data_IF_371314404602
#
_entry.id   IF_371314404602
#
_cell.length_a   1.000
_cell.length_b   1.000
_cell.length_c   1.000
_cell.angle_alpha   90.00
_cell.angle_beta   90.00
_cell.angle_gamma   90.00
#
_symmetry.space_group_name_H-M   'P 1'
#
loop_
_entity.id
_entity.type
_entity.pdbx_description
1 polymer ?
#
# COMPACT_ATOMS: atom_id res chain seq x y z
N UNK A 1 -2.01 32.68 -29.21
CA UNK A 1 -1.68 33.03 -28.06
C UNK A 1 -2.09 34.62 -27.46
N UNK A 2 -2.01 35.08 -28.88
CA UNK A 2 -2.84 36.69 -28.42
C UNK A 2 -4.59 36.29 -28.62
N UNK A 3 -5.06 35.47 -29.55
CA UNK A 3 -6.17 35.26 -29.86
C UNK A 3 -6.76 34.32 -28.15
N UNK A 4 -6.27 33.78 -27.44
CA UNK A 4 -6.62 32.93 -26.54
C UNK A 4 -7.73 33.45 -24.99
N UNK A 5 -7.53 34.63 -24.75
CA UNK A 5 -8.04 35.14 -23.54
C UNK A 5 -9.53 35.87 -24.21
N UNK A 6 -9.27 36.39 -25.62
CA UNK A 6 -10.21 36.51 -26.30
C UNK A 6 -11.64 35.98 -26.17
N UNK A 7 -11.52 34.41 -25.86
CA UNK A 7 -12.43 33.33 -26.10
C UNK A 7 -13.23 33.45 -24.78
N UNK A 8 -12.74 33.36 -23.46
CA UNK A 8 -13.51 33.23 -22.62
C UNK A 8 -14.62 34.97 -22.44
N UNK A 9 -13.84 35.66 -22.50
CA UNK A 9 -14.48 37.30 -22.18
C UNK A 9 -15.28 36.91 -23.44
N UNK A 10 -15.43 36.58 -24.25
CA UNK A 10 -16.72 36.81 -25.50
C UNK A 10 -17.78 35.67 -25.21
N UNK A 11 -17.62 34.48 -24.71
CA UNK A 11 -18.60 33.39 -24.14
C UNK A 11 -19.23 34.10 -23.27
N UNK A 12 -19.06 34.87 -22.52
CA UNK A 12 -19.65 35.58 -21.08
C UNK A 12 -20.45 36.71 -21.83
N UNK A 13 -20.03 37.20 -23.01
CA UNK A 13 -21.29 38.43 -23.02
C UNK A 13 -21.51 38.48 -24.65
N UNK A 14 -21.67 37.36 -25.49
CA UNK A 14 -22.44 36.92 -26.78
C UNK A 14 -22.70 35.62 -26.33
N UNK A 15 -22.55 34.66 -25.48
CA UNK A 15 -22.28 33.08 -25.56
C UNK A 15 -21.98 32.35 -26.72
N UNK A 16 -22.40 31.20 -27.08
CA UNK A 16 -22.05 30.55 -27.67
C UNK A 16 -21.74 30.82 -29.64
N UNK A 17 -22.58 31.71 -29.93
CA UNK A 17 -22.01 32.44 -30.74
C UNK A 17 -20.54 33.24 -31.62
N UNK A 18 -20.10 33.25 -30.00
CA UNK A 18 -18.99 33.69 -30.24
C UNK A 18 -17.74 33.06 -30.40
N UNK A 19 -18.20 31.50 -30.07
CA UNK A 19 -17.12 30.24 -30.90
C UNK A 19 -17.44 30.32 -32.26
N UNK A 20 -18.22 30.42 -33.54
CA UNK A 20 -18.55 30.55 -34.14
C UNK A 20 -17.48 31.81 -35.39
N UNK A 21 -17.58 33.13 -34.16
CA UNK A 21 -16.90 33.95 -34.66
C UNK A 21 -15.25 34.08 -34.44
N UNK A 22 -14.63 32.81 -33.89
CA UNK A 22 -13.91 32.95 -33.70
C UNK A 22 -12.99 31.50 -34.44
N UNK A 23 -13.82 30.38 -34.35
CA UNK A 23 -13.36 29.05 -34.91
C UNK A 23 -13.92 28.87 -36.33
N UNK A 24 -14.78 29.52 -36.70
CA UNK A 24 -15.57 29.16 -38.26
C UNK A 24 -14.58 30.05 -39.50
N UNK A 25 -13.43 30.73 -39.37
CA UNK A 25 -12.46 31.25 -40.36
C UNK A 25 -13.67 32.09 -41.65
N UNK A 26 -14.84 32.72 -41.01
CA UNK A 26 -15.73 33.50 -41.59
C UNK A 26 -16.72 32.77 -42.53
N UNK A 27 -16.65 30.78 -42.55
CA UNK A 27 -17.79 30.24 -42.75
C UNK A 27 -18.71 29.89 -41.64
N UNK A 28 -19.77 29.67 -41.84
CA UNK A 28 -21.08 29.55 -40.73
C UNK A 28 -20.51 27.77 -40.37
N UNK A 29 -19.63 27.24 -39.90
CA UNK A 29 -19.25 26.16 -39.41
C UNK A 29 -18.11 26.08 -38.62
N UNK A 30 -18.19 25.27 -37.56
CA UNK A 30 -16.96 24.94 -37.10
C UNK A 30 -16.47 23.35 -36.94
N UNK A 31 -14.80 23.24 -37.15
CA UNK A 31 -14.67 21.81 -37.21
C UNK A 31 -14.94 21.09 -36.29
N UNK A 32 -15.17 19.84 -36.13
CA UNK A 32 -15.59 18.99 -34.91
C UNK A 32 -14.33 18.73 -34.02
N UNK A 33 -13.07 18.46 -34.65
CA UNK A 33 -11.99 18.65 -33.61
C UNK A 33 -11.45 20.04 -33.26
N UNK A 34 -12.66 20.95 -33.44
CA UNK A 34 -12.38 22.45 -32.47
C UNK A 34 -12.96 22.21 -31.03
N UNK A 35 -14.31 21.71 -31.15
CA UNK A 35 -15.10 21.56 -29.91
C UNK A 35 -14.43 20.66 -28.79
N UNK A 36 -13.58 19.70 -28.71
CA UNK A 36 -12.38 19.56 -27.42
C UNK A 36 -12.14 20.55 -26.43
N UNK A 37 -11.43 21.74 -27.72
CA UNK A 37 -10.51 22.75 -27.11
C UNK A 37 -11.57 23.74 -26.61
N UNK A 38 -12.87 23.51 -27.18
CA UNK A 38 -14.33 24.67 -26.90
C UNK A 38 -14.42 24.31 -25.71
N UNK A 39 -14.68 22.98 -25.23
CA UNK A 39 -15.22 22.74 -23.78
C UNK A 39 -14.40 22.61 -22.79
N UNK A 40 -12.72 23.01 -22.91
CA UNK A 40 -11.67 22.90 -22.26
C UNK A 40 -11.71 24.13 -21.65
N UNK A 41 -12.11 25.02 -22.99
CA UNK A 41 -11.91 26.64 -22.47
C UNK A 41 -13.10 26.92 -21.64
N UNK A 42 -13.79 26.37 -21.62
CA UNK A 42 -15.67 26.67 -20.73
C UNK A 42 -15.22 25.72 -19.36
N UNK A 43 -13.87 25.10 -19.30
CA UNK A 43 -13.60 24.51 -17.84
C UNK A 43 -14.25 22.79 -18.22
N UNK A 44 -14.58 22.91 -19.00
CA UNK A 44 -15.01 21.08 -19.17
C UNK A 44 -14.42 19.99 -19.67
N UNK A 45 -13.63 19.29 -18.75
CA UNK A 45 -12.79 18.26 -19.63
C UNK A 45 -13.71 16.78 -19.20
N UNK A 46 -14.18 16.67 -21.11
CA UNK A 46 -14.75 15.36 -21.42
C UNK A 46 -14.41 14.14 -21.88
N UNK A 47 -14.05 13.10 -21.17
CA UNK A 47 -13.52 11.76 -22.10
C UNK A 47 -13.75 11.69 -23.26
N UNK A 48 -12.72 11.39 -24.28
CA UNK A 48 -12.62 10.87 -25.31
C UNK A 48 -14.01 10.54 -25.95
N UNK A 49 -14.24 9.15 -25.22
CA UNK A 49 -15.38 8.30 -25.88
C UNK A 49 -16.82 8.71 -25.62
N UNK A 50 -16.57 10.08 -24.50
CA UNK A 50 -18.24 10.38 -24.86
C UNK A 50 -18.42 12.14 -25.54
N UNK A 51 -16.79 12.39 -25.77
CA UNK A 51 -16.78 13.13 -26.47
C UNK A 51 -17.26 12.53 -28.25
N UNK A 52 -16.79 11.77 -28.12
CA UNK A 52 -17.10 10.91 -29.56
C UNK A 52 -18.33 10.40 -30.05
N UNK A 53 -19.17 9.71 -28.43
CA UNK A 53 -20.61 9.47 -28.50
C UNK A 53 -21.29 10.74 -28.96
N UNK A 54 -21.00 11.76 -28.13
CA UNK A 54 -21.78 13.27 -28.63
C UNK A 54 -21.08 13.88 -30.01
N UNK A 55 -20.37 13.60 -30.75
CA UNK A 55 -20.24 14.40 -32.22
C UNK A 55 -21.21 13.66 -33.16
N UNK A 56 -20.97 11.83 -32.63
CA UNK A 56 -21.77 11.16 -33.81
C UNK A 56 -23.37 11.54 -33.48
N UNK A 57 -23.90 12.64 -32.38
CA UNK A 57 -25.57 13.22 -32.14
C UNK A 57 -25.47 14.51 -32.95
N UNK A 58 -24.23 15.34 -32.92
CA UNK A 58 -24.16 16.47 -33.62
C UNK A 58 -23.90 16.27 -35.07
N UNK A 59 -23.59 15.52 -35.20
CA UNK A 59 -22.48 15.64 -36.50
C UNK A 59 -23.32 14.05 -37.33
N UNK A 60 -25.05 13.73 -37.52
CA UNK A 60 -25.28 12.34 -38.27
C UNK A 60 -24.83 12.34 -39.24
N UNK A 61 -24.15 13.28 -40.36
CA UNK A 61 -23.61 12.60 -41.67
C UNK A 61 -22.08 12.44 -41.72
N UNK A 62 -21.47 12.70 -40.78
CA UNK A 62 -20.02 12.43 -40.59
C UNK A 62 -19.29 12.98 -41.50
N UNK A 63 -19.90 14.86 -41.86
CA UNK A 63 -19.07 15.97 -42.80
C UNK A 63 -17.81 16.50 -41.75
N UNK A 64 -18.03 16.67 -40.57
CA UNK A 64 -16.68 17.39 -40.00
C UNK A 64 -17.05 18.35 -39.91
N UNK A 65 -18.18 19.05 -39.90
CA UNK A 65 -18.42 20.69 -40.04
C UNK A 65 -19.73 20.84 -39.19
N UNK A 66 -19.58 21.23 -37.65
CA UNK A 66 -20.47 21.86 -37.02
C UNK A 66 -21.21 23.12 -37.72
N UNK A 67 -22.39 22.99 -38.45
CA UNK A 67 -22.70 24.12 -38.92
C UNK A 67 -23.64 25.00 -38.12
N UNK A 68 -23.78 26.90 -38.43
CA UNK A 68 -24.35 27.56 -37.54
C UNK A 68 -26.03 27.09 -37.66
N UNK A 69 -26.11 26.81 -38.66
CA UNK A 69 -27.79 26.92 -38.75
C UNK A 69 -28.47 25.74 -37.93
N UNK A 70 -27.59 25.20 -37.18
CA UNK A 70 -28.01 24.18 -35.94
C UNK A 70 -27.52 24.86 -34.90
N UNK A 71 -27.06 26.20 -34.28
CA UNK A 71 -27.18 26.44 -32.88
C UNK A 71 -28.38 26.30 -31.63
N UNK A 72 -29.11 26.47 -32.38
CA UNK A 72 -30.19 26.71 -31.27
C UNK A 72 -30.56 25.31 -31.25
N UNK A 73 -30.25 23.96 -32.05
CA UNK A 73 -30.26 22.47 -31.55
C UNK A 73 -29.33 22.16 -31.24
N UNK A 74 -27.91 22.49 -31.29
CA UNK A 74 -26.78 22.35 -30.61
C UNK A 74 -26.64 22.81 -29.51
N UNK A 75 -27.27 23.98 -29.02
CA UNK A 75 -27.38 24.04 -27.68
C UNK A 75 -28.42 23.64 -27.01
N UNK A 76 -29.44 23.68 -27.55
CA UNK A 76 -30.22 22.37 -26.89
C UNK A 76 -30.35 20.87 -26.75
N UNK A 77 -29.74 19.93 -27.53
CA UNK A 77 -28.82 18.79 -27.31
C UNK A 77 -28.01 18.99 -26.45
N UNK A 78 -26.39 19.94 -26.25
CA UNK A 78 -25.72 20.38 -25.71
C UNK A 78 -26.26 20.08 -23.94
N UNK A 79 -27.38 21.19 -23.54
CA UNK A 79 -28.34 21.80 -22.25
C UNK A 79 -28.67 20.17 -22.00
N UNK A 80 -29.59 19.57 -22.48
CA UNK A 80 -29.65 18.14 -22.49
C UNK A 80 -29.08 17.20 -22.31
N UNK A 81 -27.59 16.81 -22.52
CA UNK A 81 -26.73 16.22 -22.60
C UNK A 81 -25.75 16.65 -21.16
N UNK A 82 -25.43 17.66 -20.82
CA UNK A 82 -25.16 18.37 -19.77
C UNK A 82 -25.80 17.91 -18.43
N UNK A 83 -27.17 18.16 -18.85
CA UNK A 83 -28.37 17.53 -17.35
C UNK A 83 -28.59 16.71 -16.84
N UNK A 84 -27.91 15.79 -18.17
CA UNK A 84 -28.05 13.94 -18.14
C UNK A 84 -26.79 13.22 -17.58
N UNK A 85 -25.52 14.21 -17.62
CA UNK A 85 -24.07 13.92 -17.83
C UNK A 85 -23.04 14.75 -16.62
N UNK A 86 -23.63 15.55 -16.37
CA UNK A 86 -23.75 16.58 -14.89
C UNK A 86 -23.06 15.88 -13.69
N UNK A 87 -24.37 15.48 -13.31
CA UNK A 87 -24.56 14.35 -12.32
C UNK A 87 -23.41 13.26 -12.34
N UNK A 88 -23.06 12.68 -13.45
CA UNK A 88 -22.36 11.68 -13.38
C UNK A 88 -20.51 12.21 -14.04
N UNK A 89 -20.21 13.69 -13.31
CA UNK A 89 -19.01 13.81 -13.91
C UNK A 89 -18.40 14.47 -11.89
N UNK A 90 -18.80 14.39 -11.44
CA UNK A 90 -18.37 14.72 -9.72
C UNK A 90 -18.26 13.45 -9.31
N UNK A 91 -18.47 12.26 -9.66
CA UNK A 91 -18.83 10.89 -8.83
C UNK A 91 -17.16 10.28 -9.26
N UNK A 92 -16.92 10.73 -9.97
CA UNK A 92 -15.05 9.91 -10.91
C UNK A 92 -13.73 10.63 -9.86
N UNK A 93 -13.87 11.92 -10.11
CA UNK A 93 -12.42 12.34 -10.23
C UNK A 93 -12.01 13.03 -9.45
N UNK A 94 -11.78 12.54 -8.22
CA UNK A 94 -10.96 13.33 -6.35
C UNK A 94 -10.18 11.81 -5.36
N UNK A 95 -10.22 10.96 -6.55
CA UNK A 95 -9.19 9.81 -5.84
C UNK A 95 -8.98 8.87 -6.85
N UNK A 96 -8.23 8.87 -7.91
CA UNK A 96 -7.24 8.08 -8.64
C UNK A 96 -5.90 8.72 -8.83
N UNK A 97 -5.09 8.62 -8.29
CA UNK A 97 -3.95 9.01 -8.17
C UNK A 97 -2.96 8.40 -9.82
N UNK A 98 -2.52 9.44 -10.41
CA UNK A 98 -2.05 9.22 -11.83
C UNK A 98 -0.90 8.38 -11.96
N UNK A 99 -0.68 7.18 -10.91
CA UNK A 99 0.65 6.46 -11.49
C UNK A 99 0.35 5.24 -12.77
N UNK A 100 0.88 5.91 -14.22
CA UNK A 100 0.75 5.08 -15.10
C UNK A 100 0.75 3.70 -14.96
N UNK A 101 1.18 2.78 -14.05
CA UNK A 101 1.75 1.96 -14.08
C UNK A 101 0.69 0.76 -12.89
N UNK A 102 -0.14 0.95 -13.90
CA UNK A 102 -0.99 -0.64 -13.07
C UNK A 102 -1.60 -1.29 -14.50
N UNK A 103 -0.51 -1.98 -14.44
CA UNK A 103 -0.73 -3.45 -15.39
C UNK A 103 -1.27 -4.52 -14.59
N UNK A 104 -1.73 -5.41 -14.80
CA UNK A 104 -2.09 -6.43 -14.12
C UNK A 104 -1.75 -7.08 -13.35
N UNK A 105 -0.93 -6.74 -12.40
CA UNK A 105 0.30 -7.53 -11.55
C UNK A 105 -0.86 -9.05 -10.96
N UNK A 106 0.01 -9.93 -11.30
CA UNK A 106 -0.89 -11.68 -11.25
C UNK A 106 -0.17 -11.95 -10.19
N UNK A 107 -1.21 -12.45 -9.13
CA UNK A 107 -1.13 -12.68 -8.09
C UNK A 107 0.22 -13.47 -7.70
N UNK A 108 0.75 -13.95 -8.52
CA UNK A 108 2.34 -14.64 -8.70
C UNK A 108 3.07 -13.43 -8.16
N UNK A 109 3.17 -12.53 -8.69
CA UNK A 109 4.23 -11.60 -8.62
C UNK A 109 4.29 -11.11 -6.92
N UNK A 110 3.45 -10.61 -6.12
CA UNK A 110 2.64 -10.32 -5.36
C UNK A 110 3.09 -11.12 -4.18
N UNK A 111 3.14 -12.48 -4.28
CA UNK A 111 3.27 -13.94 -4.02
C UNK A 111 4.88 -14.00 -3.59
N UNK A 112 5.93 -13.59 -5.22
CA UNK A 112 7.64 -13.70 -4.93
C UNK A 112 8.05 -12.36 -4.45
N UNK A 113 7.55 -11.10 -4.11
CA UNK A 113 7.39 -9.68 -3.69
C UNK A 113 7.41 -9.87 -1.86
N UNK A 114 5.94 -10.57 -1.66
CA UNK A 114 6.17 -11.22 -0.20
C UNK A 114 7.09 -12.16 0.04
N UNK A 115 7.31 -12.97 -0.50
CA UNK A 115 9.14 -14.14 0.06
C UNK A 115 9.88 -13.42 -0.04
N UNK A 116 10.26 -12.20 -0.73
CA UNK A 116 11.50 -11.79 -0.81
C UNK A 116 11.35 -10.74 0.48
N UNK A 117 10.12 -9.78 0.89
CA UNK A 117 10.01 -8.87 1.63
C UNK A 117 10.23 -9.87 3.12
N UNK A 118 9.97 -11.49 3.30
CA UNK A 118 10.24 -12.03 4.34
C UNK A 118 11.81 -12.88 4.43
N UNK A 119 12.21 -12.80 3.60
CA UNK A 119 14.04 -13.17 3.40
C UNK A 119 14.68 -12.09 4.01
N UNK A 120 14.27 -10.64 3.29
CA UNK A 120 14.71 -9.42 4.14
C UNK A 120 14.39 -9.45 5.18
N UNK A 121 13.27 -9.51 5.58
CA UNK A 121 12.92 -9.40 7.05
C UNK A 121 13.84 -10.43 7.77
N UNK A 122 13.97 -11.30 7.78
CA UNK A 122 14.67 -12.92 8.16
C UNK A 122 15.77 -12.14 8.62
N UNK A 123 16.49 -12.04 7.21
CA UNK A 123 18.15 -11.68 7.53
C UNK A 123 17.81 -10.12 8.63
N UNK A 124 17.57 -8.71 8.31
CA UNK A 124 17.11 -8.13 9.54
C UNK A 124 17.05 -8.25 10.87
N UNK A 125 16.17 -9.83 11.18
CA UNK A 125 15.96 -10.47 12.90
C UNK A 125 17.05 -11.49 13.17
N UNK A 126 18.04 -11.57 12.15
CA UNK A 126 19.45 -12.47 12.40
C UNK A 126 20.22 -11.84 12.55
N UNK A 127 20.42 -10.19 11.71
CA UNK A 127 21.51 -9.25 12.11
C UNK A 127 21.61 -8.51 13.56
N UNK A 128 20.37 -8.36 14.13
CA UNK A 128 20.16 -8.03 14.94
C UNK A 128 20.07 -8.65 16.29
N UNK A 129 19.92 -9.78 16.05
CA UNK A 129 20.85 -11.05 16.97
C UNK A 129 22.33 -11.06 17.06
N UNK A 130 22.81 -11.15 16.07
CA UNK A 130 24.56 -10.78 15.83
C UNK A 130 24.96 -9.84 16.44
N UNK A 131 24.20 -8.31 16.09
CA UNK A 131 24.14 -7.30 17.05
C UNK A 131 24.50 -7.17 18.51
N UNK A 132 23.07 -7.80 19.21
CA UNK A 132 22.69 -8.13 20.35
C UNK A 132 24.15 -8.62 21.02
N UNK A 133 24.77 -9.81 20.75
CA UNK A 133 26.08 -10.34 20.63
C UNK A 133 26.59 -9.81 21.14
N UNK A 134 27.20 -9.12 19.94
CA UNK A 134 28.37 -8.03 19.89
C UNK A 134 28.28 -6.93 20.91
N UNK A 135 27.00 -6.28 21.55
CA UNK A 135 26.69 -5.28 22.41
C UNK A 135 27.15 -5.86 23.19
N UNK A 136 26.51 -7.03 24.04
CA UNK A 136 27.18 -8.02 24.99
C UNK A 136 28.32 -7.96 25.45
N UNK A 137 29.01 -8.08 24.52
CA UNK A 137 30.52 -8.65 24.46
C UNK A 137 31.31 -7.40 24.79
N UNK A 138 30.95 -6.30 23.68
CA UNK A 138 31.52 -5.26 24.39
C UNK A 138 31.30 -4.55 25.72
N UNK A 139 30.19 -4.56 26.15
CA UNK A 139 29.49 -3.92 27.50
C UNK A 139 30.32 -4.70 28.58
N UNK A 140 30.52 -6.33 28.38
CA UNK A 140 31.45 -6.96 29.10
C UNK A 140 32.77 -6.50 29.39
N UNK A 141 33.50 -5.90 28.09
CA UNK A 141 34.91 -5.57 27.76
C UNK A 141 35.09 -4.37 28.60
N UNK A 142 34.47 -3.21 28.08
CA UNK A 142 34.36 -2.01 29.54
C UNK A 142 34.38 -2.36 30.51
N UNK A 143 33.56 -3.24 31.08
CA UNK A 143 33.41 -3.30 32.61
C UNK A 143 34.47 -4.02 32.73
N UNK A 144 35.54 -5.15 31.79
CA UNK A 144 36.86 -5.40 32.35
C UNK A 144 37.91 -4.50 32.37
N UNK A 145 37.80 -3.54 31.55
CA UNK A 145 38.59 -2.78 31.41
C UNK A 145 38.84 -1.82 32.80
N UNK A 146 37.23 -0.96 32.70
CA UNK A 146 37.41 -0.32 34.26
C UNK A 146 38.03 -1.07 35.33
N UNK A 147 37.34 -2.02 35.32
CA UNK A 147 38.15 -2.76 36.83
C UNK A 147 39.72 -2.72 36.56
N UNK A 148 40.30 -2.85 35.27
CA UNK A 148 41.85 -2.73 35.34
C UNK A 148 42.01 -1.48 35.73
N UNK A 149 41.84 -0.12 35.37
CA UNK A 149 41.56 1.47 35.85
C UNK A 149 41.62 1.21 36.84
N UNK A 150 40.18 0.79 37.75
CA UNK A 150 40.24 0.86 39.20
C UNK A 150 41.52 0.27 40.09
N UNK A 151 41.39 -1.00 39.42
CA UNK A 151 43.18 -1.72 40.11
C UNK A 151 44.46 -1.16 40.02
N UNK A 152 44.00 -0.45 38.65
CA UNK A 152 45.82 0.46 38.50
C UNK A 152 45.47 0.97 39.53
N UNK A 153 44.47 2.34 39.18
CA UNK A 153 44.75 3.14 40.36
C UNK A 153 44.65 3.04 41.34
N UNK A 154 43.71 1.77 42.00
CA UNK A 154 43.94 1.74 43.26
C UNK A 154 45.47 1.15 43.68
N UNK A 155 46.02 0.38 42.79
CA UNK A 155 47.51 0.28 42.90
C UNK A 155 48.77 0.97 43.30
N UNK A 156 48.44 2.13 42.59
CA UNK A 156 49.42 3.48 42.50
C UNK A 156 48.68 4.09 43.58
N UNK A 157 47.70 4.24 44.15
CA UNK A 157 46.84 4.92 45.37
C UNK A 157 47.54 4.14 46.25
N UNK A 158 47.45 2.60 46.57
CA UNK A 158 48.47 1.74 47.71
C UNK A 158 49.64 1.93 48.12
N UNK A 159 50.27 2.18 46.63
CA UNK A 159 51.54 2.45 46.50
C UNK A 159 51.98 3.48 47.45
N UNK A 160 51.47 4.60 47.36
CA UNK A 160 51.19 5.86 47.26
C UNK A 160 50.72 6.04 49.00
N UNK A 161 49.90 5.44 49.42
CA UNK A 161 49.35 5.47 50.53
C UNK A 161 50.17 4.21 51.31
N UNK A 162 50.71 3.16 50.95
CA UNK A 162 52.36 2.23 51.52
C UNK A 162 53.20 3.19 51.48
N UNK A 163 53.69 4.43 50.79
CA UNK A 163 54.62 5.06 51.09
C UNK A 163 53.95 5.79 52.45
N UNK A 164 52.99 6.65 52.22
CA UNK A 164 52.43 7.52 53.19
C UNK A 164 52.12 6.26 54.43
N UNK A 165 51.67 5.28 54.45
CA UNK A 165 51.23 4.14 55.58
C UNK A 165 52.69 3.39 55.94
N UNK A 166 53.74 3.67 55.27
CA UNK A 166 54.90 2.97 55.86
C UNK A 166 55.61 4.58 56.70
N UNK A 167 55.57 5.76 55.96
CA UNK A 167 55.50 6.79 57.04
C UNK A 167 55.00 6.84 58.64
N UNK A 168 53.41 6.64 57.97
CA UNK A 168 52.41 6.61 58.96
C UNK A 168 52.68 5.26 59.68
N UNK A 169 53.26 4.43 59.41
CA UNK A 169 53.12 2.84 60.12
C UNK A 169 54.03 2.35 60.64
N UNK A 170 55.68 3.56 60.33
CA UNK A 170 56.21 3.97 61.39
C UNK A 170 55.97 4.48 62.18
N UNK A 171 54.49 5.19 62.04
CA UNK A 171 53.63 5.91 62.93
C UNK A 171 52.86 5.49 63.71
N UNK A 172 51.84 4.20 62.85
CA UNK A 172 50.41 3.49 63.30
C UNK A 172 51.72 1.81 63.45
N UNK A 173 50.97 1.05 64.24
CA UNK A 173 51.22 -0.21 64.52
C UNK A 173 52.00 0.12 65.72
N UNK A 174 52.46 1.25 65.95
CA UNK A 174 51.62 1.78 67.10
C UNK A 174 50.81 2.34 67.21
N UNK A 175 49.56 1.10 66.63
CA UNK A 175 48.37 1.10 66.84
C UNK A 175 47.62 0.12 65.91
N UNK A 176 46.25 -0.69 65.69
CA UNK A 176 45.29 -1.54 65.28
C UNK A 176 45.00 -2.26 63.93
N UNK A 177 43.66 -2.76 63.98
CA UNK A 177 43.67 -3.92 62.67
C UNK A 177 42.16 -3.95 61.49
N UNK A 178 40.97 -3.91 61.64
CA UNK A 178 39.78 -4.30 61.33
C UNK A 178 38.85 -4.37 59.75
N UNK A 179 38.73 -5.37 59.41
CA UNK A 179 37.33 -6.80 58.88
C UNK A 179 36.02 -6.73 58.22
N UNK A 180 35.34 -7.46 57.48
CA UNK A 180 34.25 -7.63 56.78
C UNK A 180 33.39 -7.78 55.45
N UNK A 181 32.24 -8.85 54.68
CA UNK A 181 31.25 -8.31 53.90
C UNK A 181 30.27 -9.21 53.55
N UNK A 182 29.30 -9.00 52.22
CA UNK A 182 29.01 -10.22 51.67
C UNK A 182 27.32 -10.74 51.76
N UNK A 183 26.58 -10.78 50.20
CA UNK A 183 25.32 -11.50 49.78
C UNK A 183 24.63 -11.55 47.80
N UNK A 184 23.42 -12.70 48.15
CA UNK A 184 22.73 -12.68 47.09
C UNK A 184 21.06 -13.27 46.23
N UNK A 185 20.62 -13.15 45.38
CA UNK A 185 19.06 -13.58 44.71
C UNK A 185 18.63 -14.58 43.97
N UNK A 186 17.65 -14.42 43.20
CA UNK A 186 16.19 -15.88 42.45
C UNK A 186 15.46 -15.05 41.57
N UNK A 187 14.44 -16.11 40.56
CA UNK A 187 13.48 -16.04 39.57
C UNK A 187 11.88 -16.65 39.55
N UNK A 188 11.35 -16.94 37.79
CA UNK A 188 10.55 -17.49 37.53
C UNK A 188 9.84 -17.90 36.08
N UNK A 189 8.96 -18.19 35.12
CA UNK A 189 7.29 -18.38 35.37
C UNK A 189 7.04 -19.23 33.75
N UNK A 190 5.89 -19.37 33.69
CA UNK A 190 4.89 -20.16 32.54
C UNK A 190 3.66 -19.93 31.38
N UNK A 191 2.71 -20.86 31.30
CA UNK A 191 1.91 -21.11 29.74
C UNK A 191 0.16 -21.13 29.77
N UNK A 192 -0.62 -21.68 28.71
CA UNK A 192 -1.07 -21.40 27.31
C UNK A 192 -3.12 -22.34 27.05
N UNK A 193 -3.69 -22.39 26.16
CA UNK A 193 -3.56 -22.52 24.49
C UNK A 193 -5.58 -22.64 24.25
N UNK A 194 -6.12 -23.27 23.13
CA UNK A 194 -7.54 -23.04 22.47
C UNK A 194 -8.10 -24.10 21.18
N UNK A 195 -9.18 -24.20 20.61
CA UNK A 195 -10.10 -25.38 19.59
C UNK A 195 -11.38 -24.44 19.38
N UNK A 196 -12.75 -25.17 18.30
CA UNK A 196 -12.89 -25.74 17.11
C UNK A 196 -14.27 -25.66 16.29
N UNK A 197 -14.85 -26.49 15.86
CA UNK A 197 -16.17 -26.28 14.48
C UNK A 197 -16.97 -27.52 13.44
N UNK A 198 -18.71 -27.29 13.28
CA UNK A 198 -19.12 -28.28 11.91
C UNK A 198 -20.52 -27.69 11.54
N UNK A 199 -21.61 -27.82 10.50
CA UNK A 199 -21.68 -28.71 9.64
C UNK A 199 -23.40 -28.90 9.16
N UNK A 200 -24.46 -29.34 7.88
CA UNK A 200 -24.62 -29.71 7.27
C UNK A 200 -26.39 -29.83 6.32
N UNK A 201 -27.32 -29.77 5.51
CA UNK A 201 -27.43 -30.74 4.20
C UNK A 201 -28.84 -29.98 3.42
N UNK A 202 -30.04 -30.91 2.42
CA UNK A 202 -30.43 -31.83 1.56
C UNK A 202 -31.25 -31.52 0.52
N UNK A 203 -32.22 -31.84 -0.27
CA UNK A 203 -33.32 -33.09 -1.18
C UNK A 203 -34.02 -32.97 -2.57
N UNK A 204 -35.66 -33.55 -2.95
CA UNK A 204 -36.15 -33.97 -4.12
C UNK A 204 -37.32 -34.01 -4.14
N UNK A 205 -38.60 -34.30 -5.08
CA UNK A 205 -38.98 -34.38 -6.65
C UNK A 205 -40.53 -34.75 -6.64
N UNK A 206 -41.33 -35.00 -7.70
CA UNK A 206 -41.61 -36.02 -9.24
C UNK A 206 -42.87 -35.61 -9.76
N UNK A 207 -43.02 -35.99 -10.84
CA UNK A 207 -44.67 -35.93 -11.86
C UNK A 207 -45.39 -37.25 -12.81
N UNK A 208 -46.39 -37.06 -13.92
CA UNK A 208 -47.50 -37.70 -14.36
C UNK A 208 -48.24 -37.23 -15.80
N UNK A 209 -48.99 -38.18 -16.25
CA UNK A 209 -49.45 -37.17 -17.90
C UNK A 209 -51.26 -38.39 -18.25
N UNK A 210 -51.69 -38.10 -19.52
CA UNK A 210 -53.10 -38.49 -19.60
C UNK A 210 -53.66 -39.00 -21.23
N UNK A 211 -54.61 -39.21 -21.85
CA UNK A 211 -55.67 -40.28 -23.09
C UNK A 211 -56.56 -39.78 -23.67
N UNK A 212 -57.61 -40.75 -24.64
CA UNK A 212 -58.77 -40.54 -25.70
C UNK A 212 -58.29 -39.89 -27.16
N UNK A 213 -58.30 -40.70 -27.79
CA UNK A 213 -58.17 -40.14 -29.34
C UNK A 213 -60.01 -40.31 -30.44
N UNK A 214 -59.68 -40.31 -31.42
CA UNK A 214 -60.54 -40.41 -32.63
C UNK A 214 -60.60 -39.68 -33.73
N UNK A 215 -61.89 -39.07 -34.74
CA UNK A 215 -61.79 -37.85 -35.69
C UNK A 215 -61.40 -36.67 -35.34
N UNK A 216 -61.06 -36.57 -34.06
CA UNK A 216 -60.45 -35.27 -33.37
C UNK A 216 -59.20 -35.24 -34.31
N UNK A 217 -58.46 -36.04 -34.92
CA UNK A 217 -57.15 -36.10 -35.65
C UNK A 217 -57.23 -35.33 -36.92
N UNK A 218 -58.19 -34.52 -37.36
CA UNK A 218 -58.01 -33.62 -38.65
C UNK A 218 -58.23 -32.26 -38.48
N UNK A 219 -59.14 -32.30 -37.49
CA UNK A 219 -59.62 -30.97 -36.77
C UNK A 219 -58.43 -30.54 -36.13
N UNK A 220 -57.41 -31.51 -35.05
CA UNK A 220 -56.33 -31.36 -34.62
C UNK A 220 -54.94 -31.41 -35.98
N UNK A 221 -55.13 -31.69 -37.56
CA UNK A 221 -54.33 -31.44 -38.09
C UNK A 221 -54.28 -29.80 -38.71
N UNK A 222 -55.54 -29.07 -38.92
CA UNK A 222 -55.44 -27.95 -38.59
C UNK A 222 -55.43 -26.77 -37.42
N UNK A 223 -56.13 -27.62 -36.19
CA UNK A 223 -55.76 -26.91 -34.97
C UNK A 223 -53.85 -26.81 -34.61
N UNK A 224 -53.36 -27.76 -34.78
CA UNK A 224 -51.28 -28.85 -34.34
C UNK A 224 -51.52 -27.57 -35.82
N UNK A 225 -51.83 -26.83 -36.53
CA UNK A 225 -50.88 -25.91 -37.67
C UNK A 225 -51.05 -24.72 -37.00
N UNK A 226 -51.94 -24.02 -36.57
CA UNK A 226 -52.32 -23.01 -36.08
C UNK A 226 -51.25 -23.07 -34.56
N UNK A 227 -51.43 -24.18 -33.76
CA UNK A 227 -50.92 -24.16 -32.45
C UNK A 227 -49.14 -24.73 -32.42
N UNK A 228 -48.54 -25.42 -33.75
CA UNK A 228 -47.26 -25.25 -34.29
C UNK A 228 -46.93 -24.02 -34.44
N UNK A 229 -47.78 -22.43 -35.29
CA UNK A 229 -47.42 -21.64 -35.45
C UNK A 229 -47.35 -20.51 -34.14
N UNK A 230 -47.93 -20.84 -33.22
CA UNK A 230 -48.45 -20.53 -31.66
C UNK A 230 -47.56 -20.97 -30.85
N UNK A 231 -47.11 -22.04 -30.97
CA UNK A 231 -46.09 -23.20 -30.33
C UNK A 231 -44.78 -22.49 -30.75
N UNK A 232 -44.19 -22.65 -31.99
CA UNK A 232 -42.88 -21.61 -32.59
C UNK A 232 -42.79 -20.43 -32.47
N UNK A 233 -43.94 -19.30 -32.21
CA UNK A 233 -43.91 -18.15 -31.79
C UNK A 233 -43.57 -18.02 -30.36
N UNK A 234 -44.32 -18.80 -29.29
CA UNK A 234 -44.24 -18.91 -28.18
C UNK A 234 -42.53 -19.42 -27.58
N UNK A 235 -42.16 -20.73 -28.48
CA UNK A 235 -40.64 -20.99 -28.45
C UNK A 235 -39.54 -20.32 -29.01
N UNK A 236 -39.90 -19.43 -29.82
CA UNK A 236 -39.15 -18.22 -30.18
C UNK A 236 -39.00 -16.94 -29.06
N UNK A 237 -40.02 -16.69 -28.40
CA UNK A 237 -40.33 -16.13 -27.38
C UNK A 237 -39.61 -16.35 -25.95
N UNK A 238 -39.68 -17.49 -25.89
CA UNK A 238 -39.08 -18.55 -24.89
C UNK A 238 -37.83 -18.61 -25.16
N UNK A 239 -37.26 -18.93 -26.23
CA UNK A 239 -35.75 -19.26 -26.38
C UNK A 239 -35.20 -17.41 -26.33
N UNK A 240 -35.30 -16.46 -26.81
CA UNK A 240 -35.11 -15.21 -26.62
C UNK A 240 -35.09 -14.39 -25.23
N UNK A 241 -36.48 -15.18 -24.23
CA UNK A 241 -35.86 -15.15 -22.68
C UNK A 241 -35.15 -15.87 -21.91
N UNK A 242 -34.83 -16.96 -22.49
CA UNK A 242 -33.54 -17.81 -22.14
C UNK A 242 -32.14 -17.63 -22.62
N UNK A 243 -32.14 -16.78 -24.00
CA UNK A 243 -30.75 -16.21 -24.34
C UNK A 243 -30.42 -14.87 -23.21
N UNK A 244 -31.42 -14.13 -23.22
CA UNK A 244 -31.25 -12.82 -22.54
C UNK A 244 -31.10 -13.09 -20.92
N UNK A 245 -31.88 -14.42 -20.30
CA UNK A 245 -31.32 -14.88 -18.93
C UNK A 245 -29.99 -15.61 -18.71
N UNK A 246 -29.42 -16.15 -19.71
CA UNK A 246 -28.31 -16.68 -20.15
C UNK A 246 -27.27 -15.63 -20.45
N UNK A 247 -27.11 -14.62 -20.88
CA UNK A 247 -26.53 -13.40 -21.26
C UNK A 247 -26.22 -12.83 -20.01
N UNK A 248 -27.47 -12.51 -19.15
CA UNK A 248 -26.95 -12.45 -17.88
C UNK A 248 -26.43 -12.79 -16.59
N UNK A 249 -27.21 -13.75 -16.92
CA UNK A 249 -25.93 -14.57 -15.86
C UNK A 249 -24.54 -15.25 -16.30
N UNK A 250 -24.30 -15.03 -17.22
CA UNK A 250 -23.06 -14.72 -17.55
C UNK A 250 -22.21 -13.30 -17.28
N UNK A 251 -23.11 -12.23 -17.48
CA UNK A 251 -21.99 -11.06 -16.93
C UNK A 251 -22.43 -11.52 -15.00
N UNK A 252 -22.99 -11.72 -15.02
CA UNK A 252 -23.18 -11.73 -13.32
C UNK A 252 -22.38 -13.30 -12.70
N UNK A 253 -21.83 -14.12 -12.96
CA UNK A 253 -20.89 -14.82 -13.12
C UNK A 253 -19.29 -13.96 -13.41
N UNK A 254 -19.23 -13.36 -14.50
CA UNK A 254 -17.93 -12.65 -14.98
C UNK A 254 -18.04 -11.67 -13.70
N UNK A 255 -18.64 -10.54 -13.18
CA UNK A 255 -18.91 -9.56 -12.49
C UNK A 255 -18.26 -9.96 -11.07
N UNK A 256 -18.49 -11.51 -10.60
CA UNK A 256 -18.77 -12.16 -9.41
C UNK A 256 -17.11 -12.52 -9.22
N UNK A 257 -16.42 -13.14 -10.41
CA UNK A 257 -15.26 -13.81 -10.59
C UNK A 257 -14.01 -12.26 -10.49
N UNK A 258 -14.53 -11.16 -11.23
CA UNK A 258 -13.65 -10.07 -11.25
C UNK A 258 -13.73 -9.20 -9.70
N UNK A 259 -15.12 -9.83 -9.00
CA UNK A 259 -15.17 -8.84 -7.37
C UNK A 259 -14.06 -10.19 -6.39
N UNK A 260 -13.94 -11.16 -7.00
CA UNK A 260 -13.40 -11.86 -5.83
C UNK A 260 -11.69 -12.15 -6.44
N UNK A 261 -11.39 -12.02 -7.40
CA UNK A 261 -10.26 -11.66 -7.88
C UNK A 261 -9.83 -10.10 -7.69
N UNK A 262 -10.58 -9.26 -7.53
CA UNK A 262 -9.82 -7.99 -7.24
C UNK A 262 -9.51 -8.23 -5.81
N UNK A 263 -10.52 -9.03 -4.53
CA UNK A 263 -10.61 -9.34 -3.26
C UNK A 263 -9.13 -9.74 -2.78
N UNK A 264 -8.76 -10.71 -3.75
CA UNK A 264 -7.87 -11.66 -2.97
C UNK A 264 -6.28 -10.96 -3.94
N UNK A 265 -6.80 -10.02 -4.51
CA UNK A 265 -5.20 -9.03 -4.98
C UNK A 265 -5.14 -7.87 -3.79
N UNK A 266 -6.33 -7.47 -3.36
CA UNK A 266 -6.28 -6.34 -1.81
C UNK A 266 -5.85 -7.16 -0.48
N UNK A 267 -5.93 -8.54 -0.71
CA UNK A 267 -5.93 -8.84 0.37
C UNK A 267 -4.10 -9.65 0.60
N UNK A 268 -3.65 -10.15 -0.68
CA UNK A 268 -2.29 -10.07 -0.69
C UNK A 268 -1.45 -8.77 -0.72
N UNK A 269 -1.88 -7.59 -1.15
CA UNK A 269 -1.04 -6.24 -1.20
C UNK A 269 -0.92 -6.14 0.49
N UNK A 270 -2.51 -6.06 1.15
CA UNK A 270 -2.70 -5.95 2.37
C UNK A 270 -1.35 -6.55 3.40
N UNK A 271 -1.16 -7.84 3.47
CA UNK A 271 -0.18 -8.66 3.87
C UNK A 271 1.13 -8.60 3.33
N UNK A 272 1.31 -7.82 2.43
CA UNK A 272 2.73 -8.03 1.73
C UNK A 272 3.10 -6.71 2.31
N UNK A 273 2.27 -5.01 2.54
CA UNK A 273 2.16 -4.27 3.74
C UNK A 273 2.56 -4.35 4.67
N UNK A 274 1.75 -5.57 5.66
CA UNK A 274 2.01 -5.58 6.61
C UNK A 274 3.85 -6.45 6.98
N UNK A 275 4.21 -7.18 5.88
CA UNK A 275 5.49 -7.64 6.14
C UNK A 275 7.09 -6.37 5.95
N UNK A 276 6.39 -5.49 4.74
CA UNK A 276 7.17 -4.52 4.74
C UNK A 276 7.12 -3.57 6.47
N UNK A 277 6.13 -3.60 6.71
CA UNK A 277 5.82 -2.94 8.17
C UNK A 277 6.59 -3.50 9.18
N UNK A 278 6.78 -4.92 9.05
CA UNK A 278 8.02 -5.15 9.98
C UNK A 278 9.13 -5.40 9.94
N UNK A 279 9.21 -5.14 8.43
CA UNK A 279 10.90 -5.51 8.15
C UNK A 279 11.68 -3.61 8.47
N UNK A 280 10.48 -2.71 8.36
CA UNK A 280 10.81 -1.58 8.89
C UNK A 280 11.10 -1.04 10.57
N UNK A 281 10.45 -1.80 10.70
CA UNK A 281 10.87 -1.77 12.27
C UNK A 281 11.79 -2.89 12.90
N UNK A 282 11.93 -3.54 11.86
CA UNK A 282 13.29 -4.46 12.64
C UNK A 282 14.33 -3.70 11.99
N UNK A 283 14.66 -2.76 11.10
CA UNK A 283 15.71 -1.96 10.17
C UNK A 283 15.87 -0.81 10.73
N UNK A 284 14.93 -0.21 12.15
CA UNK A 284 14.92 0.38 12.59
C UNK A 284 15.41 0.56 14.00
N UNK A 285 15.31 -0.90 14.67
CA UNK A 285 16.24 -1.56 15.84
C UNK A 285 17.43 -1.81 15.34
N UNK A 286 17.68 -2.13 13.99
CA UNK A 286 19.14 -2.46 13.92
C UNK A 286 19.89 -1.47 14.56
N UNK A 287 19.47 0.10 13.21
CA UNK A 287 19.83 1.23 13.57
C UNK A 287 20.63 1.56 14.49
N UNK A 288 19.11 1.49 15.71
CA UNK A 288 19.30 2.02 17.18
C UNK A 288 20.59 1.19 17.87
N UNK A 289 20.84 -0.23 17.31
CA UNK A 289 22.27 -1.27 18.03
C UNK A 289 23.39 -0.53 17.28
N UNK A 290 23.49 -0.41 15.64
CA UNK A 290 24.56 0.03 15.48
C UNK A 290 25.03 1.76 15.73
N UNK A 291 23.85 2.36 16.15
CA UNK A 291 24.27 3.36 16.82
C UNK A 291 24.97 3.69 18.47
N UNK A 292 24.54 2.54 19.12
CA UNK A 292 24.90 1.98 20.19
C UNK A 292 26.08 1.42 20.25
N UNK A 293 26.43 0.60 19.38
CA UNK A 293 27.59 0.22 19.46
C UNK A 293 28.90 0.94 18.54
N UNK A 294 28.44 2.07 18.04
CA UNK A 294 29.55 3.41 17.23
C UNK A 294 29.77 3.54 18.78
N UNK A 295 29.01 4.00 19.35
CA UNK A 295 28.89 4.30 21.10
C UNK A 295 30.03 3.71 21.91
N UNK A 296 29.97 2.87 22.10
CA UNK A 296 30.47 1.84 22.98
C UNK A 296 32.25 1.51 22.51
N UNK A 297 31.85 1.48 20.91
CA UNK A 297 32.97 1.49 20.68
C UNK A 297 33.98 2.60 20.68
N UNK A 298 33.62 3.48 20.79
CA UNK A 298 34.30 5.23 21.29
C UNK A 298 34.78 5.14 21.95
N UNK A 299 33.50 4.42 22.95
CA UNK A 299 33.76 4.56 24.77
C UNK A 299 34.93 3.76 25.07
N UNK A 300 34.98 2.52 24.27
CA UNK A 300 35.97 1.49 25.28
C UNK A 300 36.94 1.70 24.87
N UNK A 301 37.52 2.65 23.01
CA UNK A 301 38.71 2.83 22.85
C UNK A 301 39.05 3.84 23.99
N UNK A 302 38.11 4.65 24.61
CA UNK A 302 38.52 6.23 25.57
C UNK A 302 38.66 5.80 26.68
N UNK A 303 38.45 4.21 27.44
CA UNK A 303 38.40 3.59 28.35
C UNK A 303 39.84 2.98 28.14
N UNK A 304 40.20 2.52 26.74
CA UNK A 304 41.81 2.07 26.95
C UNK A 304 42.89 3.00 26.76
N UNK A 305 42.80 4.30 26.26
CA UNK A 305 43.15 4.98 26.66
C UNK A 305 43.77 5.87 28.48
N UNK A 306 42.70 6.02 29.23
CA UNK A 306 42.67 5.62 30.49
C UNK A 306 43.42 4.65 31.20
N UNK A 307 43.61 3.12 30.62
CA UNK A 307 43.44 2.35 30.79
C UNK A 307 45.38 2.68 30.94
N UNK A 308 45.72 3.28 29.47
CA UNK A 308 47.34 3.37 29.30
C UNK A 308 47.67 4.83 29.77
N UNK A 309 47.03 5.46 30.59
CA UNK A 309 47.12 6.59 31.83
C UNK A 309 47.49 6.07 33.31
N UNK A 310 46.18 5.32 33.33
CA UNK A 310 46.16 4.64 34.90
C UNK A 310 47.77 3.64 34.77
N UNK A 311 48.34 2.95 34.03
CA UNK A 311 49.64 2.39 33.92
C UNK A 311 50.75 3.04 33.99
N UNK A 312 50.76 4.20 33.32
CA UNK A 312 51.77 5.16 33.18
C UNK A 312 52.32 5.56 34.61
N UNK A 313 50.89 5.67 35.34
CA UNK A 313 50.84 6.18 36.80
C UNK A 313 51.40 5.33 37.97
N UNK A 314 50.62 3.98 37.65
CA UNK A 314 51.15 3.50 38.16
C UNK A 314 52.86 2.78 38.28
N UNK A 315 53.48 2.52 37.17
CA UNK A 315 54.40 2.56 36.88
C UNK A 315 55.45 3.29 37.32
N UNK A 316 55.16 4.86 37.04
CA UNK A 316 55.91 5.97 37.86
C UNK A 316 55.84 5.76 39.22
N UNK A 317 54.57 5.03 39.94
CA UNK A 317 54.25 5.17 41.30
C UNK A 317 55.76 3.96 41.75
N UNK A 318 55.80 3.06 41.07
CA UNK A 318 56.70 1.55 41.02
C UNK A 318 58.12 2.33 41.01
N UNK A 319 58.11 3.34 39.81
CA UNK A 319 59.58 3.37 39.35
C UNK A 319 60.07 4.33 41.13
N UNK A 320 59.26 5.30 41.67
CA UNK A 320 59.49 6.25 43.34
C UNK A 320 59.75 5.27 44.27
N UNK A 321 59.53 3.73 43.98
CA UNK A 321 59.51 3.20 45.08
C UNK A 321 61.01 1.94 45.15
N UNK A 322 61.79 1.98 43.72
CA UNK A 322 63.06 1.61 43.32
C UNK A 322 63.88 2.81 43.39
N UNK A 323 63.55 3.53 43.21
CA UNK A 323 64.57 4.60 43.78
C UNK A 323 65.01 4.90 44.79
N UNK A 324 64.45 4.67 45.98
CA UNK A 324 64.25 5.50 47.42
C UNK A 324 64.37 4.19 48.23
#
# INVERSE_FOLDING_TARGET
MENDDHVAQALESNGFEAIFAIYGDGREAIATEHLSVVLEKMGYTVPSHKLEAYLDELDPEANGEITKAFTTFIISVFLKWFSTHADSLEDEDENEPTTRENEREPLTAIHSEMLDAKVQRKRTEDDVQLLANRLAHLRMEEKKAQKKIDEAIKRAQDIAAIKKRNADHLRWKREHIERQQSNVPKLSGNSQKRKESAFMSLAEQRTKQAQDKKSQMQQLSCQLSKEREMEKFRLMKQSEAIKKCEQEAARKRELARKKQEKQLIKQARDKLAEEYKKKSMAENVLREMEDEEARLIEKLRNTQEHQKEAFMHLEHAIQMQIND
#
